data_IF_569409880288
#
_entry.id   IF_569409880288
#
_cell.length_a   1.000
_cell.length_b   1.000
_cell.length_c   1.000
_cell.angle_alpha   90.00
_cell.angle_beta   90.00
_cell.angle_gamma   90.00
#
_symmetry.space_group_name_H-M   'P 1'
#
loop_
_entity.id
_entity.type
_entity.pdbx_description
1 polymer ?
#
# COMPACT_ATOMS: atom_id res chain seq x y z
N UNK A 1 -81.15 -8.72 71.92
CA UNK A 1 -81.43 -9.33 70.33
C UNK A 1 -79.24 -8.95 69.63
N UNK A 2 -78.53 -10.05 70.01
CA UNK A 2 -77.15 -9.11 69.30
C UNK A 2 -76.39 -9.87 68.80
N UNK A 3 -76.40 -9.47 67.41
CA UNK A 3 -75.30 -10.09 66.18
C UNK A 3 -73.98 -10.03 66.65
N UNK A 4 -72.81 -10.66 66.52
CA UNK A 4 -72.06 -10.54 66.33
C UNK A 4 -71.13 -10.78 65.18
N UNK A 5 -70.49 -9.91 64.59
CA UNK A 5 -69.49 -9.13 62.88
C UNK A 5 -68.78 -9.84 63.27
N UNK A 6 -68.28 -10.80 62.46
CA UNK A 6 -66.91 -11.72 62.11
C UNK A 6 -66.11 -11.38 60.89
N UNK A 7 -65.19 -10.36 61.88
CA UNK A 7 -63.99 -9.57 60.45
C UNK A 7 -63.27 -10.88 60.29
N UNK A 8 -63.37 -11.18 58.95
CA UNK A 8 -62.22 -11.82 58.28
C UNK A 8 -60.71 -11.06 58.03
N UNK A 9 -60.05 -11.65 58.74
CA UNK A 9 -58.82 -10.61 58.63
C UNK A 9 -57.88 -11.46 57.48
N UNK A 10 -58.09 -11.56 55.95
CA UNK A 10 -57.25 -11.54 55.06
C UNK A 10 -55.64 -11.37 55.22
N UNK A 11 -55.38 -12.30 55.17
CA UNK A 11 -53.57 -12.44 55.39
C UNK A 11 -52.62 -12.42 54.23
N UNK A 12 -53.06 -11.41 53.55
CA UNK A 12 -52.13 -11.42 52.54
C UNK A 12 -50.72 -11.62 52.79
N UNK A 13 -50.07 -13.52 52.49
CA UNK A 13 -48.79 -13.79 52.97
C UNK A 13 -47.82 -12.93 51.46
N UNK A 14 -47.61 -11.86 51.39
CA UNK A 14 -46.60 -11.40 50.42
C UNK A 14 -44.91 -12.05 50.70
N UNK A 15 -45.10 -13.18 49.63
CA UNK A 15 -43.77 -14.00 48.94
C UNK A 15 -43.25 -13.28 49.08
N UNK A 16 -41.89 -12.71 50.03
CA UNK A 16 -40.72 -12.03 50.12
C UNK A 16 -39.59 -13.03 48.91
N UNK A 17 -39.65 -12.68 47.41
CA UNK A 17 -38.59 -13.24 46.62
C UNK A 17 -37.23 -12.95 46.96
N UNK A 18 -36.57 -14.19 47.64
CA UNK A 18 -34.69 -13.83 47.96
C UNK A 18 -34.36 -13.60 46.35
N UNK A 19 -34.15 -12.27 46.40
CA UNK A 19 -33.25 -12.04 45.53
C UNK A 19 -31.77 -12.65 45.89
N UNK A 20 -31.56 -13.59 45.44
CA UNK A 20 -30.26 -14.05 45.56
C UNK A 20 -29.19 -13.28 45.23
N UNK A 21 -28.33 -12.41 45.95
CA UNK A 21 -27.25 -11.50 45.82
C UNK A 21 -26.14 -12.43 45.10
N UNK A 22 -25.91 -12.45 44.06
CA UNK A 22 -24.62 -13.26 43.93
C UNK A 22 -23.68 -12.25 44.43
N UNK A 23 -22.60 -13.25 45.18
CA UNK A 23 -21.91 -12.60 46.37
C UNK A 23 -20.96 -12.48 45.48
N UNK A 24 -20.41 -10.95 45.54
CA UNK A 24 -19.60 -10.46 44.63
C UNK A 24 -17.78 -11.28 44.70
N UNK A 25 -17.75 -11.76 45.82
CA UNK A 25 -16.86 -12.91 45.99
C UNK A 25 -16.93 -13.86 44.55
N UNK A 26 -17.62 -14.49 44.74
CA UNK A 26 -17.90 -16.00 43.27
C UNK A 26 -17.99 -15.13 42.26
N UNK A 27 -18.40 -13.64 41.64
CA UNK A 27 -17.79 -13.32 40.60
C UNK A 27 -16.74 -12.58 40.21
N UNK A 28 -16.04 -12.60 41.59
CA UNK A 28 -14.44 -12.54 41.82
C UNK A 28 -13.85 -13.68 41.49
N UNK A 29 -14.14 -14.68 41.60
CA UNK A 29 -13.67 -15.91 41.62
C UNK A 29 -13.42 -16.34 40.28
N UNK A 30 -14.79 -15.93 39.95
CA UNK A 30 -15.35 -16.51 37.93
C UNK A 30 -14.28 -15.90 37.57
N UNK A 31 -14.40 -14.39 37.67
CA UNK A 31 -13.06 -13.61 36.47
C UNK A 31 -11.65 -14.28 36.95
N UNK A 32 -11.50 -14.52 37.95
CA UNK A 32 -9.72 -14.67 38.15
C UNK A 32 -9.36 -16.35 37.43
N UNK A 33 -10.60 -16.94 37.63
CA UNK A 33 -10.67 -18.48 36.66
C UNK A 33 -10.52 -18.29 35.81
N UNK A 34 -11.41 -17.26 34.85
CA UNK A 34 -11.63 -16.93 33.45
C UNK A 34 -10.20 -16.14 32.71
N UNK A 35 -9.32 -15.69 33.75
CA UNK A 35 -8.15 -15.06 33.56
C UNK A 35 -7.42 -16.03 33.61
N UNK A 36 -7.12 -16.82 34.16
CA UNK A 36 -6.60 -17.89 34.28
C UNK A 36 -6.22 -19.16 33.42
N UNK A 37 -7.54 -19.49 32.83
CA UNK A 37 -7.34 -20.22 31.53
C UNK A 37 -7.41 -19.46 30.44
N UNK A 38 -7.93 -18.14 30.20
CA UNK A 38 -6.98 -17.31 29.28
C UNK A 38 -5.94 -17.36 29.07
N UNK A 39 -4.65 -17.39 30.17
CA UNK A 39 -3.55 -16.62 30.78
C UNK A 39 -2.82 -18.48 30.19
N UNK A 40 -3.53 -19.65 30.58
CA UNK A 40 -3.18 -21.04 30.38
C UNK A 40 -3.33 -20.84 28.35
N UNK A 41 -4.33 -20.68 28.13
CA UNK A 41 -4.52 -20.49 26.26
C UNK A 41 -3.54 -19.74 26.07
N UNK A 42 -3.37 -18.94 26.11
CA UNK A 42 -2.49 -17.71 25.85
C UNK A 42 -0.76 -18.76 26.02
N UNK A 43 -0.56 -19.39 26.55
CA UNK A 43 0.81 -20.01 27.22
C UNK A 43 0.80 -21.81 26.43
N UNK A 44 -0.35 -22.07 26.15
CA UNK A 44 -0.28 -23.38 24.98
C UNK A 44 -0.09 -23.34 23.84
N UNK A 45 0.30 -21.88 23.59
CA UNK A 45 0.81 -21.54 21.67
C UNK A 45 -0.46 -21.64 21.02
N UNK A 46 -1.66 -22.01 21.41
CA UNK A 46 -3.18 -22.31 20.56
C UNK A 46 -2.96 -21.15 19.63
N UNK A 47 -2.61 -19.69 19.76
CA UNK A 47 -2.46 -18.37 18.99
C UNK A 47 -1.20 -18.24 18.75
N UNK A 48 -0.27 -19.11 18.66
CA UNK A 48 0.89 -19.05 17.55
C UNK A 48 0.74 -19.02 16.23
N UNK A 49 1.29 -18.30 15.46
CA UNK A 49 0.94 -17.63 13.55
C UNK A 49 1.94 -19.21 13.26
N UNK A 50 0.95 -20.11 12.59
CA UNK A 50 1.76 -21.36 11.35
C UNK A 50 1.37 -20.77 10.25
N UNK A 51 0.21 -19.97 9.85
CA UNK A 51 0.07 -19.69 8.40
C UNK A 51 -0.53 -18.22 8.40
N UNK A 52 -0.15 -18.41 7.36
CA UNK A 52 0.15 -16.38 6.91
C UNK A 52 -0.22 -16.73 5.43
N UNK A 53 -1.44 -16.18 5.04
CA UNK A 53 -2.16 -15.09 3.47
C UNK A 53 -1.30 -13.95 3.70
N UNK A 54 -0.66 -13.01 2.42
CA UNK A 54 -0.22 -12.24 2.14
C UNK A 54 -0.88 -11.52 1.27
N UNK A 55 -1.70 -10.45 0.67
CA UNK A 55 -2.50 -9.79 0.10
C UNK A 55 -2.42 -8.63 -0.16
N UNK A 56 -2.14 -7.66 -1.65
CA UNK A 56 -1.81 -6.43 -2.13
C UNK A 56 -0.39 -6.21 -1.88
N UNK A 57 0.52 -6.93 -2.18
CA UNK A 57 1.75 -6.76 -1.97
C UNK A 57 2.07 -7.00 -3.78
N UNK A 58 3.36 -5.89 -4.06
CA UNK A 58 3.68 -5.79 -5.44
C UNK A 58 5.01 -5.79 -5.40
N UNK A 59 5.32 -4.47 -4.49
CA UNK A 59 6.89 -4.45 -4.42
C UNK A 59 8.09 -5.36 -3.43
N UNK A 60 6.68 -6.09 -2.20
CA UNK A 60 7.46 -7.00 -1.24
C UNK A 60 6.94 -8.06 -1.59
N UNK A 61 8.30 -9.10 -1.47
CA UNK A 61 7.46 -10.85 -1.35
C UNK A 61 6.84 -10.97 -0.34
N UNK A 62 6.24 -12.24 -0.35
CA UNK A 62 5.17 -12.48 0.85
C UNK A 62 6.21 -12.60 1.80
N UNK A 63 6.98 -13.60 1.63
CA UNK A 63 8.02 -13.47 2.84
C UNK A 63 8.78 -12.63 3.42
N UNK A 64 9.24 -11.69 2.72
CA UNK A 64 9.62 -10.27 3.16
C UNK A 64 8.63 -9.44 3.91
N UNK A 65 7.38 -9.30 3.33
CA UNK A 65 6.40 -8.95 4.22
C UNK A 65 5.90 -9.89 5.51
N UNK A 66 5.82 -10.77 5.70
CA UNK A 66 5.69 -12.06 6.81
C UNK A 66 6.92 -11.43 7.78
N UNK A 67 7.98 -11.64 7.28
CA UNK A 67 8.96 -10.97 8.05
C UNK A 67 8.98 -9.74 8.92
N UNK A 68 8.73 -8.66 7.84
CA UNK A 68 8.75 -7.42 8.57
C UNK A 68 7.05 -7.20 9.43
N UNK A 69 6.51 -7.99 9.30
CA UNK A 69 5.27 -7.63 9.91
C UNK A 69 5.06 -8.38 11.40
N UNK A 70 5.70 -9.57 11.09
CA UNK A 70 5.62 -10.55 11.95
C UNK A 70 6.69 -10.33 13.20
N UNK A 71 8.20 -9.90 12.65
CA UNK A 71 9.27 -9.75 13.30
C UNK A 71 9.82 -11.21 14.16
N UNK A 72 10.04 -11.04 15.35
CA UNK A 72 10.11 -11.74 16.12
C UNK A 72 8.80 -12.65 16.80
N UNK A 73 8.10 -11.87 16.73
CA UNK A 73 6.70 -11.58 17.28
C UNK A 73 5.75 -13.14 16.43
N UNK A 74 5.10 -14.23 17.39
CA UNK A 74 4.31 -15.19 16.75
C UNK A 74 2.63 -15.18 17.44
N UNK A 75 2.39 -14.43 18.19
CA UNK A 75 1.13 -14.40 18.63
C UNK A 75 0.47 -13.60 17.79
N UNK A 76 -0.86 -14.31 17.17
CA UNK A 76 -1.73 -13.80 16.47
C UNK A 76 -2.80 -13.05 17.08
N UNK A 77 -3.10 -12.69 18.21
CA UNK A 77 -3.92 -12.21 19.09
C UNK A 77 -3.67 -10.94 19.60
N UNK A 78 -1.94 -10.45 19.61
CA UNK A 78 -0.98 -9.97 19.94
C UNK A 78 -0.62 -8.88 18.70
N UNK A 79 -0.29 -9.50 17.74
CA UNK A 79 -0.42 -9.09 16.50
C UNK A 79 -1.53 -8.15 15.85
N UNK A 80 -3.30 -9.40 15.63
CA UNK A 80 -3.98 -8.63 15.44
C UNK A 80 -4.64 -7.24 16.12
N UNK A 81 -4.24 -7.18 17.66
CA UNK A 81 -4.20 -6.20 18.40
C UNK A 81 -3.11 -5.22 18.09
N UNK A 82 -2.07 -5.10 17.79
CA UNK A 82 -0.81 -4.12 17.40
C UNK A 82 -1.25 -3.81 15.90
N UNK A 83 -1.57 -4.16 14.93
CA UNK A 83 -1.96 -3.77 13.94
C UNK A 83 -3.49 -2.98 13.58
N UNK A 84 -4.43 -3.05 14.64
CA UNK A 84 -5.70 -2.83 14.74
C UNK A 84 -5.87 -1.17 15.15
N UNK A 85 -4.72 -1.09 16.38
CA UNK A 85 -5.42 -0.24 17.30
C UNK A 85 -4.35 0.70 18.07
N UNK A 86 -2.85 0.46 17.15
CA UNK A 86 -1.77 0.35 17.24
C UNK A 86 -0.34 1.02 16.03
N UNK A 87 -1.35 1.03 15.07
CA UNK A 87 -1.16 1.23 13.85
C UNK A 87 -0.10 0.38 13.24
N UNK A 88 1.13 -0.74 14.12
CA UNK A 88 1.83 -1.44 13.61
C UNK A 88 3.43 -0.67 13.39
N UNK A 89 4.06 -1.58 12.41
CA UNK A 89 5.42 -0.98 12.24
C UNK A 89 5.13 0.13 10.97
N UNK A 90 5.87 1.11 11.19
CA UNK A 90 6.40 1.38 9.80
C UNK A 90 6.91 0.30 8.66
N UNK A 91 6.48 0.47 7.57
CA UNK A 91 7.33 -0.29 6.40
C UNK A 91 7.50 0.43 5.31
N UNK A 92 8.65 0.70 4.61
CA UNK A 92 8.85 1.57 3.79
C UNK A 92 8.15 1.04 2.48
N UNK A 93 7.69 2.26 1.64
CA UNK A 93 6.43 2.18 0.58
C UNK A 93 5.30 1.23 0.42
N UNK A 94 5.21 1.09 2.32
CA UNK A 94 3.83 0.65 2.65
C UNK A 94 2.99 1.58 3.40
N UNK A 95 1.60 1.83 2.85
CA UNK A 95 0.89 3.14 3.41
C UNK A 95 -0.13 2.69 4.51
N UNK A 96 -0.34 1.37 4.26
CA UNK A 96 -0.87 0.74 5.69
C UNK A 96 -0.91 -0.91 5.56
N UNK A 97 -0.95 -1.33 6.85
CA UNK A 97 -0.75 -2.49 7.05
C UNK A 97 -2.28 -3.35 7.79
N UNK A 98 -3.09 -4.12 7.17
CA UNK A 98 -4.54 -4.43 8.09
C UNK A 98 -3.77 -5.93 8.17
N UNK A 99 -4.17 -6.49 9.59
CA UNK A 99 -4.02 -8.14 9.67
C UNK A 99 -5.09 -8.17 10.49
N UNK A 100 -5.70 -9.34 9.67
CA UNK A 100 -7.17 -10.41 10.28
C UNK A 100 -6.32 -11.76 11.04
N UNK A 101 -7.13 -11.60 12.12
CA UNK A 101 -7.35 -13.53 12.28
C UNK A 101 -8.27 -13.96 11.69
N UNK A 102 -7.73 -15.14 10.68
CA UNK A 102 -8.58 -15.93 10.21
C UNK A 102 -8.74 -17.17 10.84
N UNK A 103 -8.19 -17.75 11.57
CA UNK A 103 -7.97 -18.70 13.37
C UNK A 103 -7.24 -18.25 13.93
N UNK A 104 -6.78 -19.02 15.59
CA UNK A 104 -5.97 -18.74 16.28
C UNK A 104 -4.42 -18.58 16.14
N UNK A 105 -4.38 -19.68 14.75
CA UNK A 105 -2.87 -19.71 14.61
C UNK A 105 -2.43 -19.48 12.59
N UNK A 106 -4.14 -18.69 12.30
CA UNK A 106 -3.55 -18.52 10.91
C UNK A 106 -4.33 -16.77 10.95
N UNK A 107 -3.15 -16.43 10.18
CA UNK A 107 -3.44 -14.69 10.15
C UNK A 107 -3.50 -14.38 8.54
N UNK A 108 -4.14 -13.10 8.13
CA UNK A 108 -4.06 -12.91 6.61
C UNK A 108 -3.68 -11.02 6.87
N UNK A 109 -2.39 -11.03 6.08
CA UNK A 109 -1.78 -9.50 6.06
C UNK A 109 -2.49 -9.17 4.67
N UNK A 110 -3.09 -7.49 4.74
CA UNK A 110 -3.41 -7.22 3.44
C UNK A 110 -2.72 -5.69 3.93
N UNK A 111 -1.74 -5.76 2.68
CA UNK A 111 -0.56 -4.73 2.47
C UNK A 111 -1.52 -3.74 1.65
N UNK A 112 -1.39 -2.30 1.96
CA UNK A 112 -1.88 -1.17 0.93
C UNK A 112 -0.66 -0.29 0.60
N UNK A 113 0.15 -0.51 -0.41
CA UNK A 113 0.96 0.18 -1.01
C UNK A 113 1.29 1.67 -1.47
N UNK A 114 2.18 2.23 -1.27
CA UNK A 114 1.81 3.67 -1.19
C UNK A 114 1.87 4.15 -2.71
N UNK A 115 0.92 4.71 -3.60
CA UNK A 115 0.95 4.81 -5.16
C UNK A 115 2.29 5.66 -5.71
N UNK A 116 3.16 5.30 -6.57
CA UNK A 116 3.99 6.58 -6.77
C UNK A 116 4.28 6.08 -8.52
N UNK A 117 4.64 7.18 -8.97
CA UNK A 117 4.45 7.21 -10.04
C UNK A 117 5.82 7.42 -10.70
N UNK A 118 6.85 8.04 -10.22
CA UNK A 118 8.06 8.28 -10.44
C UNK A 118 9.22 8.83 -8.98
N UNK A 119 10.25 8.77 -9.60
CA UNK A 119 10.90 9.23 -8.63
C UNK A 119 12.19 10.12 -8.65
N UNK A 120 12.98 11.17 -7.81
CA UNK A 120 13.67 11.83 -8.57
C UNK A 120 15.34 11.66 -7.59
N UNK A 121 15.78 11.87 -8.27
CA UNK A 121 17.31 11.57 -7.59
C UNK A 121 17.67 12.60 -6.77
N UNK A 122 18.09 12.68 -5.37
CA UNK A 122 18.28 14.09 -4.62
C UNK A 122 18.85 13.85 -4.00
N UNK A 123 20.37 14.37 -3.49
CA UNK A 123 21.11 13.86 -2.37
C UNK A 123 21.83 12.91 -1.91
N UNK A 124 21.57 11.54 -3.39
CA UNK A 124 22.03 10.50 -2.83
C UNK A 124 21.10 9.64 -2.50
N UNK A 125 19.74 10.29 -2.43
CA UNK A 125 18.48 9.55 -2.25
C UNK A 125 17.29 9.39 -2.89
N UNK A 126 16.86 8.65 -3.57
CA UNK A 126 15.54 8.30 -4.36
C UNK A 126 14.11 8.92 -3.68
N UNK A 127 13.44 10.00 -4.36
CA UNK A 127 12.07 9.88 -3.70
C UNK A 127 11.38 9.92 -4.17
N UNK A 128 10.90 9.33 -3.65
CA UNK A 128 9.14 8.98 -4.73
C UNK A 128 8.23 9.83 -4.25
N UNK A 129 7.74 10.20 -5.33
CA UNK A 129 6.50 11.03 -5.11
C UNK A 129 5.11 10.20 -5.84
N UNK A 130 3.74 10.61 -5.69
CA UNK A 130 2.20 10.27 -6.38
C UNK A 130 1.69 11.17 -7.09
N UNK A 131 0.98 10.78 -7.80
CA UNK A 131 0.37 11.93 -8.65
C UNK A 131 0.00 12.70 -8.67
N UNK A 132 0.11 13.37 -7.39
CA UNK A 132 -0.09 14.89 -6.95
C UNK A 132 1.22 15.50 -6.68
N UNK A 133 2.29 14.73 -7.06
CA UNK A 133 3.81 15.22 -7.13
C UNK A 133 4.17 15.29 -5.67
N UNK A 134 3.20 14.54 -4.51
CA UNK A 134 4.19 14.64 -2.87
C UNK A 134 4.85 13.62 -2.87
N UNK A 135 5.75 14.09 -2.35
CA UNK A 135 6.78 12.82 -1.81
C UNK A 135 6.36 11.69 -0.93
N UNK A 136 6.23 11.10 -1.24
CA UNK A 136 5.48 10.06 -0.14
C UNK A 136 6.44 8.89 0.27
N UNK A 137 7.89 8.95 0.00
CA UNK A 137 8.78 8.13 0.46
C UNK A 137 10.56 8.45 -0.19
N UNK A 138 11.29 8.48 0.80
CA UNK A 138 12.68 8.51 0.73
C UNK A 138 13.55 7.25 0.43
N UNK A 139 13.87 6.69 -0.14
CA UNK A 139 15.17 5.47 0.08
C UNK A 139 16.13 5.45 -1.16
N UNK A 140 16.85 4.61 -0.61
CA UNK A 140 18.38 4.57 -0.87
C UNK A 140 17.75 3.00 -2.47
N UNK A 141 17.09 2.23 -2.26
CA UNK A 141 16.60 1.41 -3.10
C UNK A 141 15.60 1.93 -4.13
N UNK A 142 15.77 1.22 -4.89
CA UNK A 142 15.62 1.04 -7.01
C UNK A 142 14.21 0.19 -6.68
N UNK A 143 12.77 1.06 -6.71
CA UNK A 143 11.76 0.04 -7.30
C UNK A 143 11.74 -0.25 -8.43
N UNK A 144 11.67 -1.52 -9.05
CA UNK A 144 11.46 -1.96 -10.59
C UNK A 144 9.89 -1.45 -10.91
N UNK A 145 10.00 -0.76 -11.79
CA UNK A 145 8.74 -0.43 -12.45
C UNK A 145 8.40 0.80 -11.74
N UNK A 146 9.41 1.34 -11.27
CA UNK A 146 8.93 3.04 -10.79
C UNK A 146 10.02 3.51 -11.87
N UNK A 147 9.81 4.48 -12.56
CA UNK A 147 10.80 5.15 -13.52
C UNK A 147 11.39 6.35 -12.72
N UNK A 148 12.40 6.57 -13.02
CA UNK A 148 13.73 8.19 -13.01
C UNK A 148 13.02 9.06 -13.34
N UNK A 149 12.91 10.14 -12.70
CA UNK A 149 12.21 11.45 -13.71
C UNK A 149 13.13 12.35 -13.47
N UNK A 150 14.07 12.68 -14.71
CA UNK A 150 15.18 13.88 -15.27
C UNK A 150 14.22 14.66 -15.67
N UNK A 151 14.51 16.19 -15.13
CA UNK A 151 14.76 17.37 -15.83
C UNK A 151 13.53 18.00 -15.32
N UNK A 152 12.68 17.59 -13.96
CA UNK A 152 12.01 18.44 -13.35
C UNK A 152 12.61 18.83 -12.25
N UNK A 153 12.65 20.20 -12.73
CA UNK A 153 13.61 21.51 -11.76
C UNK A 153 11.89 21.65 -10.54
N UNK A 154 12.63 21.45 -9.20
CA UNK A 154 11.95 21.71 -7.97
C UNK A 154 12.98 22.68 -7.12
N UNK A 155 12.01 23.62 -6.32
CA UNK A 155 12.86 24.49 -5.02
C UNK A 155 12.98 23.72 -3.64
N UNK A 156 11.92 23.22 -3.49
CA UNK A 156 11.72 22.84 -1.82
C UNK A 156 11.15 21.09 -1.82
N UNK A 157 11.67 20.53 -1.07
CA UNK A 157 11.26 18.93 -0.89
C UNK A 157 11.35 18.55 0.68
N UNK A 158 10.41 18.26 1.39
CA UNK A 158 10.33 17.76 2.38
C UNK A 158 9.20 16.59 1.91
N UNK A 159 9.20 15.42 3.04
CA UNK A 159 8.33 14.54 2.87
C UNK A 159 7.10 14.55 2.95
N UNK A 160 5.73 14.15 2.67
CA UNK A 160 4.82 14.42 2.77
C UNK A 160 3.91 15.94 2.45
N UNK A 161 5.11 16.59 1.24
CA UNK A 161 4.83 17.89 0.67
C UNK A 161 4.58 17.50 -0.69
N UNK A 162 3.83 18.16 -1.38
CA UNK A 162 4.19 18.50 -2.80
C UNK A 162 5.52 18.95 -3.67
N UNK A 163 6.04 18.74 -4.32
CA UNK A 163 7.25 18.98 -5.50
C UNK A 163 7.13 20.28 -5.61
N UNK A 164 7.63 21.15 -5.06
CA UNK A 164 7.36 22.70 -5.88
C UNK A 164 7.86 22.90 -7.28
N UNK A 165 7.00 22.48 -8.33
CA UNK A 165 7.59 23.04 -9.60
C UNK A 165 6.90 23.93 -10.27
N UNK A 166 7.24 24.41 -11.08
CA UNK A 166 7.27 25.46 -12.04
C UNK A 166 5.54 25.39 -12.30
N UNK A 167 5.10 24.00 -13.35
CA UNK A 167 4.02 23.55 -13.74
C UNK A 167 3.54 22.81 -13.08
N UNK A 168 2.73 22.38 -12.27
CA UNK A 168 1.74 21.28 -11.62
C UNK A 168 1.46 20.38 -13.04
N UNK A 169 0.78 20.91 -14.20
CA UNK A 169 0.91 19.92 -15.03
C UNK A 169 1.58 19.12 -15.97
N UNK A 170 2.71 18.79 -14.75
CA UNK A 170 3.40 17.77 -15.38
C UNK A 170 3.26 16.62 -14.84
N UNK A 171 3.08 16.84 -13.26
CA UNK A 171 2.37 15.49 -12.72
C UNK A 171 0.96 15.12 -13.30
N UNK A 172 0.31 15.81 -14.15
CA UNK A 172 -0.92 15.19 -14.87
C UNK A 172 -0.38 14.50 -16.28
N UNK A 173 0.70 14.90 -16.95
CA UNK A 173 1.55 13.99 -18.02
C UNK A 173 2.50 12.77 -17.60
N UNK A 174 2.97 12.96 -16.40
CA UNK A 174 3.90 11.46 -15.84
C UNK A 174 2.54 10.65 -15.32
N UNK A 175 1.29 11.14 -14.92
CA UNK A 175 0.34 10.08 -14.53
C UNK A 175 0.06 9.39 -15.92
N UNK A 176 -0.63 9.97 -17.19
CA UNK A 176 -0.98 9.84 -18.05
C UNK A 176 0.28 8.81 -18.58
N UNK A 177 1.41 9.09 -18.73
CA UNK A 177 2.70 8.37 -18.66
C UNK A 177 2.43 6.80 -18.67
N UNK A 178 2.38 7.14 -16.72
CA UNK A 178 2.78 5.95 -16.13
C UNK A 178 1.68 4.86 -16.44
N UNK A 179 0.18 5.66 -16.65
CA UNK A 179 -1.06 4.40 -16.77
C UNK A 179 -0.79 3.79 -18.28
N UNK A 180 -0.32 4.95 -19.40
CA UNK A 180 -0.11 4.55 -20.53
C UNK A 180 0.68 2.87 -20.24
N UNK A 181 2.47 3.26 -19.73
CA UNK A 181 3.03 2.20 -19.53
C UNK A 181 2.98 0.86 -19.06
N UNK A 182 1.96 1.19 -17.64
CA UNK A 182 1.36 -0.09 -17.01
C UNK A 182 0.33 -0.84 -18.33
N UNK A 183 -0.60 -0.02 -19.21
CA UNK A 183 -1.28 -0.81 -20.37
C UNK A 183 -0.65 -1.50 -21.12
N UNK A 184 0.78 -1.13 -21.50
CA UNK A 184 1.48 -1.83 -22.85
C UNK A 184 2.32 -2.23 -22.15
N UNK A 185 2.69 -2.82 -20.97
CA UNK A 185 3.76 -3.47 -20.08
C UNK A 185 5.13 -2.91 -20.33
N UNK A 186 5.53 -1.63 -20.71
CA UNK A 186 6.30 -0.73 -21.17
C UNK A 186 7.09 -0.70 -19.60
N UNK A 187 8.14 -0.93 -19.50
CA UNK A 187 9.28 -0.09 -18.67
C UNK A 187 10.22 0.41 -18.37
N UNK A 188 10.16 1.70 -18.69
CA UNK A 188 11.12 2.55 -19.17
C UNK A 188 12.61 2.58 -18.00
N UNK A 189 13.26 2.93 -17.48
CA UNK A 189 14.29 2.79 -16.81
C UNK A 189 14.84 4.07 -15.97
N UNK A 190 14.35 5.68 -17.02
CA UNK A 190 13.78 6.73 -16.86
C UNK A 190 12.93 7.58 -17.67
N UNK A 191 12.42 8.44 -17.36
CA UNK A 191 12.13 9.65 -18.37
C UNK A 191 12.62 10.41 -18.33
N UNK A 192 13.00 11.27 -19.08
CA UNK A 192 13.22 13.03 -19.35
C UNK A 192 13.04 13.59 -19.67
N UNK A 193 12.45 14.90 -18.98
CA UNK A 193 11.99 15.74 -19.79
C UNK A 193 13.04 16.74 -20.09
N UNK A 194 12.36 17.70 -21.42
CA UNK A 194 13.07 18.61 -21.65
C UNK A 194 12.36 19.54 -22.18
N UNK A 195 12.82 21.14 -22.12
CA UNK A 195 12.36 21.86 -22.32
C UNK A 195 10.81 21.94 -21.34
N UNK A 196 10.80 22.36 -20.52
CA UNK A 196 9.68 22.62 -19.73
C UNK A 196 8.03 21.34 -19.83
N UNK A 197 8.80 19.88 -20.03
CA UNK A 197 8.02 19.14 -20.58
C UNK A 197 8.00 18.98 -21.67
N UNK A 198 7.90 19.92 -22.65
CA UNK A 198 7.56 19.61 -24.34
C UNK A 198 8.19 18.75 -24.78
N UNK A 199 9.34 17.98 -24.36
CA UNK A 199 10.00 17.21 -25.15
C UNK A 199 10.46 15.68 -23.84
N UNK A 200 9.84 14.51 -24.47
CA UNK A 200 9.68 13.43 -23.54
C UNK A 200 10.99 12.67 -23.82
N UNK A 201 11.56 11.85 -23.38
CA UNK A 201 12.52 11.02 -23.96
C UNK A 201 12.80 9.85 -22.53
N UNK A 202 12.13 8.32 -23.31
CA UNK A 202 11.87 7.31 -22.75
C UNK A 202 13.71 6.88 -22.62
N UNK A 203 14.00 5.77 -21.68
CA UNK A 203 15.10 5.68 -21.75
C UNK A 203 15.03 4.08 -21.51
N UNK A 204 15.31 2.68 -21.89
CA UNK A 204 14.95 1.37 -21.85
C UNK A 204 16.41 0.37 -22.23
N UNK A 205 17.41 0.53 -21.23
CA UNK A 205 18.66 0.32 -21.07
C UNK A 205 19.52 1.22 -22.22
N UNK A 206 20.07 0.64 -23.08
CA UNK A 206 20.48 1.53 -24.45
C UNK A 206 19.52 1.83 -25.40
N UNK A 207 18.84 1.97 -25.00
CA UNK A 207 17.63 2.37 -26.13
C UNK A 207 16.84 3.58 -25.44
N UNK A 208 16.97 4.77 -26.51
CA UNK A 208 16.54 6.66 -25.63
C UNK A 208 15.48 6.47 -27.23
N UNK A 209 13.99 6.56 -26.31
CA UNK A 209 12.76 6.59 -27.49
C UNK A 209 12.23 8.56 -26.86
N UNK A 210 12.81 8.97 -28.41
CA UNK A 210 12.35 10.65 -28.58
C UNK A 210 10.56 10.66 -28.73
N UNK A 211 9.79 10.45 -27.75
CA UNK A 211 8.33 10.73 -27.87
C UNK A 211 7.94 12.13 -28.40
N UNK A 212 8.48 13.53 -28.44
CA UNK A 212 8.68 14.40 -28.34
C UNK A 212 7.35 15.60 -27.74
N UNK A 213 6.21 15.58 -27.91
CA UNK A 213 5.10 16.17 -27.23
C UNK A 213 4.41 15.06 -26.60
N UNK A 214 3.25 15.26 -25.54
CA UNK A 214 2.61 14.12 -25.37
C UNK A 214 1.56 13.41 -25.88
N UNK A 215 1.63 13.85 -27.47
CA UNK A 215 0.61 13.49 -28.18
C UNK A 215 0.42 12.01 -28.85
N UNK A 216 -0.57 11.50 -29.23
CA UNK A 216 -0.68 10.26 -30.02
C UNK A 216 0.09 9.28 -29.21
N UNK A 217 0.21 9.13 -27.38
CA UNK A 217 1.03 8.64 -26.82
C UNK A 217 0.49 7.36 -26.96
N UNK A 218 -0.98 6.65 -27.02
CA UNK A 218 -1.53 5.51 -26.39
C UNK A 218 -0.36 4.73 -28.00
N UNK A 219 -0.59 5.25 -29.41
CA UNK A 219 0.29 4.98 -30.68
C UNK A 219 1.41 4.61 -30.50
N UNK A 220 2.16 5.29 -29.37
CA UNK A 220 3.53 5.57 -29.70
C UNK A 220 3.50 4.58 -29.14
N UNK A 221 3.09 4.48 -27.84
CA UNK A 221 3.32 3.27 -26.56
C UNK A 221 3.14 1.75 -27.12
N UNK A 222 2.02 1.88 -27.82
CA UNK A 222 1.90 0.31 -28.36
C UNK A 222 3.03 0.22 -30.00
N UNK A 223 3.35 1.09 -30.55
CA UNK A 223 4.15 0.54 -31.33
C UNK A 223 5.50 0.47 -30.66
N UNK A 224 5.87 1.06 -29.91
CA UNK A 224 7.03 1.13 -28.66
C UNK A 224 6.69 -0.59 -28.95
N UNK A 225 5.96 -0.81 -27.86
CA UNK A 225 6.03 -2.19 -27.44
C UNK A 225 6.41 -3.65 -28.52
N UNK A 226 5.81 -2.92 -30.08
CA UNK A 226 5.69 -3.93 -30.48
C UNK A 226 7.71 -3.69 -30.81
N UNK A 227 8.56 -2.56 -31.35
CA UNK A 227 10.18 -2.20 -31.29
C UNK A 227 10.56 -2.58 -30.66
N UNK A 228 10.72 -2.98 -29.24
CA UNK A 228 11.37 -3.00 -28.14
C UNK A 228 12.25 -4.07 -28.28
N UNK A 229 11.81 -5.35 -28.56
CA UNK A 229 12.29 -7.14 -28.74
C UNK A 229 13.11 -6.58 -29.02
N UNK A 230 13.05 -6.02 -30.99
CA UNK A 230 14.31 -5.98 -32.38
C UNK A 230 14.88 -5.19 -31.62
N UNK A 231 14.96 -4.10 -30.89
CA UNK A 231 16.39 -3.25 -30.34
C UNK A 231 17.20 -3.41 -29.37
N UNK A 232 16.59 -4.66 -28.15
CA UNK A 232 17.07 -5.14 -27.41
C UNK A 232 18.65 -5.15 -27.11
N UNK A 233 19.38 -5.78 -28.20
CA UNK A 233 20.62 -5.54 -28.21
C UNK A 233 21.38 -4.14 -28.85
N UNK A 234 20.80 -2.93 -29.23
CA UNK A 234 20.92 -1.99 -29.84
C UNK A 234 21.12 -1.08 -28.97
N UNK A 235 22.14 0.24 -29.13
CA UNK A 235 22.32 1.03 -28.53
C UNK A 235 21.94 2.44 -29.86
N UNK A 236 20.94 2.87 -29.33
CA UNK A 236 20.92 4.15 -30.30
C UNK A 236 19.74 5.02 -29.99
N UNK A 237 18.58 5.81 -30.46
CA UNK A 237 17.73 6.79 -30.64
C UNK A 237 16.82 6.18 -31.33
N UNK A 238 15.60 6.17 -31.11
CA UNK A 238 14.76 5.77 -31.49
C UNK A 238 13.52 7.22 -31.92
N UNK A 239 13.30 7.82 -32.88
CA UNK A 239 12.72 9.10 -33.25
C UNK A 239 11.11 8.87 -33.34
N UNK A 240 10.72 9.21 -32.43
CA UNK A 240 8.43 9.08 -32.53
C UNK A 240 8.11 10.77 -32.47
N UNK A 241 8.97 11.62 -32.56
CA UNK A 241 8.24 12.84 -31.90
C UNK A 241 7.13 12.71 -33.39
N UNK A 242 7.25 12.58 -34.33
CA UNK A 242 6.16 13.37 -35.11
C UNK A 242 5.13 11.60 -35.55
N UNK A 243 5.32 11.23 -34.48
CA UNK A 243 4.80 9.43 -35.30
C UNK A 243 3.18 9.83 -34.40
N UNK A 244 2.36 9.11 -35.88
CA UNK A 244 0.91 8.96 -35.50
C UNK A 244 0.78 7.54 -36.25
N UNK A 245 -0.52 7.10 -36.42
CA UNK A 245 -0.80 5.65 -36.66
C UNK A 245 -0.57 5.52 -38.23
N UNK A 246 -1.26 6.85 -39.10
CA UNK A 246 -0.79 6.56 -40.25
C UNK A 246 0.89 7.00 -40.96
N UNK A 247 1.41 7.18 -39.71
CA UNK A 247 3.37 6.71 -40.59
C UNK A 247 3.56 5.84 -40.68
N UNK A 248 4.35 5.73 -42.07
CA UNK A 248 4.56 5.00 -42.68
C UNK A 248 6.22 4.44 -42.18
N UNK A 249 6.77 5.27 -41.76
CA UNK A 249 8.55 5.55 -41.27
C UNK A 249 8.88 5.94 -39.98
N UNK A 250 9.64 4.74 -39.46
CA UNK A 250 10.31 5.19 -38.04
C UNK A 250 11.67 5.29 -38.31
N UNK A 251 12.45 5.97 -37.44
CA UNK A 251 13.61 6.00 -37.81
C UNK A 251 14.38 5.65 -36.78
N UNK A 252 15.42 4.87 -36.48
CA UNK A 252 16.38 4.58 -35.21
C UNK A 252 17.56 4.61 -35.87
N UNK A 253 18.70 5.49 -34.89
CA UNK A 253 19.94 6.01 -35.00
C UNK A 253 20.64 5.47 -34.32
N UNK A 254 21.19 4.60 -34.83
CA UNK A 254 22.56 3.49 -33.59
C UNK A 254 23.60 4.66 -33.57
N UNK A 255 23.92 5.00 -31.92
CA UNK A 255 25.15 5.46 -31.61
C UNK A 255 26.34 4.87 -32.42
N UNK A 256 27.61 5.56 -32.43
CA UNK A 256 28.85 5.72 -32.82
C UNK A 256 29.51 4.62 -31.70
#
# INVERSE_FOLDING_TARGET
MQEPKIYGKMLFMRRREKKKSLNLKWIIIGIAVLLLIFSVLLGAGIFRVKQVDVVGNSFYSKEEITQLVLGKQRNSLYLTFLYRYLDGKEIPFVDKVGLTMLAPDHIRIRVYEKTMIGYVRYMGSNLYFDKDGTVVESSNEVLEGIPCIKGLKFDNLAINQPLNVANDQVFDVLLSMTQMMKKYELSPDEITLKNDSSQIVLTFQNVRVNLGSGDHMDEKAARIKTLLPDLENLSGVLHMEEYTSESTNISFMKDK
#
